data_IF_653481201213
#
_entry.id   IF_653481201213
#
_cell.length_a   1.000
_cell.length_b   1.000
_cell.length_c   1.000
_cell.angle_alpha   90.00
_cell.angle_beta   90.00
_cell.angle_gamma   90.00
#
_symmetry.space_group_name_H-M   'P 1'
#
loop_
_entity.id
_entity.type
_entity.pdbx_description
1 polymer ?
#
# COMPACT_ATOMS: atom_id res chain seq x y z
N UNK A 1 19.97 -8.85 -5.25
CA UNK A 1 18.81 -8.39 -6.04
C UNK A 1 17.94 -9.94 -6.31
N UNK A 2 16.97 -10.41 -5.70
CA UNK A 2 16.41 -10.93 -6.44
C UNK A 2 15.13 -10.41 -7.51
N UNK A 3 15.56 -10.95 -9.04
CA UNK A 3 14.74 -10.20 -9.79
C UNK A 3 13.18 -10.28 -9.56
N UNK A 4 12.65 -9.46 -10.49
CA UNK A 4 10.87 -9.36 -9.94
C UNK A 4 10.32 -10.77 -10.92
N UNK A 5 9.55 -11.37 -9.89
CA UNK A 5 8.90 -12.34 -10.39
C UNK A 5 7.41 -11.77 -11.20
N UNK A 6 6.96 -12.27 -12.37
CA UNK A 6 5.87 -11.86 -13.02
C UNK A 6 6.19 -10.78 -13.40
N UNK A 7 7.10 -9.72 -14.18
CA UNK A 7 6.99 -8.88 -14.62
C UNK A 7 5.99 -7.81 -15.42
N UNK A 8 4.86 -9.15 -16.46
CA UNK A 8 4.24 -9.03 -16.98
C UNK A 8 3.05 -8.77 -16.66
N UNK A 9 2.96 -8.62 -15.23
CA UNK A 9 1.85 -8.29 -14.32
C UNK A 9 2.00 -7.11 -13.61
N UNK A 10 3.16 -6.31 -14.22
CA UNK A 10 3.22 -4.73 -13.17
C UNK A 10 1.95 -3.66 -13.57
N UNK A 11 1.54 -3.68 -12.70
CA UNK A 11 0.68 -2.44 -13.02
C UNK A 11 1.45 -0.89 -13.48
N UNK A 12 1.19 -0.47 -14.81
CA UNK A 12 2.06 0.88 -15.04
C UNK A 12 1.31 1.97 -15.31
N UNK A 13 -0.38 1.78 -15.28
CA UNK A 13 -1.30 2.99 -15.23
C UNK A 13 -1.12 3.14 -13.54
N UNK A 14 -1.04 4.58 -13.97
CA UNK A 14 -1.25 5.53 -12.50
C UNK A 14 -3.00 5.45 -12.03
N UNK A 15 -3.47 5.63 -12.94
CA UNK A 15 -5.04 5.92 -13.09
C UNK A 15 -5.56 4.13 -12.35
N UNK A 16 -5.03 3.14 -12.54
CA UNK A 16 -5.26 1.51 -11.94
C UNK A 16 -4.95 1.56 -10.85
N UNK A 17 -3.95 2.05 -10.64
CA UNK A 17 -2.98 2.00 -8.97
C UNK A 17 -4.00 2.94 -7.98
N UNK A 18 -4.30 4.00 -8.56
CA UNK A 18 -5.27 5.22 -7.67
C UNK A 18 -6.67 4.34 -7.56
N UNK A 19 -7.32 3.67 -8.58
CA UNK A 19 -8.46 2.79 -8.20
C UNK A 19 -8.39 1.64 -7.33
N UNK A 20 -7.64 1.27 -7.20
CA UNK A 20 -7.33 -0.11 -5.72
C UNK A 20 -6.81 0.47 -4.89
N UNK A 21 -6.25 1.99 -4.84
CA UNK A 21 -6.46 2.38 -3.19
C UNK A 21 -7.38 3.58 -2.56
N UNK A 22 -8.81 3.51 -3.79
CA UNK A 22 -9.97 3.83 -3.79
C UNK A 22 -11.00 3.04 -3.41
N UNK A 23 -10.77 1.48 -3.81
CA UNK A 23 -11.37 0.81 -3.72
C UNK A 23 -11.26 -0.25 -2.29
N UNK A 24 -9.71 -0.51 -2.39
CA UNK A 24 -9.36 -1.38 -1.09
C UNK A 24 -10.12 -1.03 0.30
N UNK A 25 -10.58 -1.73 0.67
CA UNK A 25 -10.73 -1.32 2.77
C UNK A 25 -10.02 -1.36 3.47
N UNK A 26 -8.67 -2.38 3.53
CA UNK A 26 -7.72 -2.12 4.21
C UNK A 26 -6.46 -2.18 3.52
N UNK A 27 -4.95 -1.76 4.43
CA UNK A 27 -3.98 -1.92 4.28
C UNK A 27 -3.06 -2.79 4.86
N UNK A 28 -2.16 -3.46 4.38
CA UNK A 28 -1.27 -4.09 5.51
C UNK A 28 0.31 -3.20 5.09
N UNK A 29 1.05 -2.34 6.23
CA UNK A 29 1.44 -1.79 6.71
C UNK A 29 2.98 -2.84 6.75
N UNK A 30 4.11 -2.51 6.36
CA UNK A 30 5.22 -3.34 7.02
C UNK A 30 6.14 -2.39 7.35
N UNK A 31 6.58 -2.20 9.15
CA UNK A 31 7.67 -0.86 9.21
C UNK A 31 8.68 -1.79 9.88
N UNK A 32 9.30 -1.57 10.57
CA UNK A 32 10.14 -2.17 11.54
C UNK A 32 10.37 -1.63 13.28
N UNK A 33 10.30 -2.79 14.14
CA UNK A 33 10.16 -2.07 15.59
C UNK A 33 11.66 -2.92 16.06
N UNK A 34 12.46 -1.96 16.26
CA UNK A 34 13.71 -2.68 16.95
C UNK A 34 14.89 -3.29 15.87
N UNK A 35 14.78 -2.68 14.97
CA UNK A 35 15.33 -3.77 13.51
C UNK A 35 14.34 -4.96 13.26
N UNK A 36 13.41 -5.45 14.22
CA UNK A 36 12.60 -6.82 13.95
C UNK A 36 11.39 -6.42 12.83
N UNK A 37 11.01 -7.15 11.91
CA UNK A 37 9.55 -7.10 10.99
C UNK A 37 8.71 -6.63 11.51
N UNK A 38 7.55 -5.57 11.46
CA UNK A 38 6.49 -5.80 12.25
C UNK A 38 5.34 -5.61 10.77
N UNK A 39 4.51 -6.15 10.98
CA UNK A 39 2.95 -5.81 9.94
C UNK A 39 1.80 -5.56 10.36
N UNK A 40 1.17 -4.43 10.20
CA UNK A 40 -0.01 -4.27 10.58
C UNK A 40 -0.84 -4.17 10.09
N UNK A 41 -2.41 -4.84 9.96
CA UNK A 41 -3.48 -4.27 8.81
C UNK A 41 -4.34 -3.38 9.49
N UNK A 42 -4.66 -2.62 8.57
CA UNK A 42 -5.39 -1.19 9.26
C UNK A 42 -6.59 -1.02 8.27
N UNK A 43 -8.10 -0.37 8.01
CA UNK A 43 -8.36 0.12 7.63
C UNK A 43 -7.63 1.61 6.92
N UNK A 44 -8.40 2.12 5.81
CA UNK A 44 -7.59 3.43 5.71
C UNK A 44 -8.54 4.58 4.80
N UNK A 45 -8.31 5.18 4.48
CA UNK A 45 -8.72 6.58 3.31
C UNK A 45 -7.80 7.11 2.43
N UNK A 46 -7.92 6.67 1.37
CA UNK A 46 -7.25 7.30 0.42
C UNK A 46 -7.80 8.97 0.01
N UNK A 47 -6.47 10.14 -0.13
CA UNK A 47 -7.10 11.06 -0.68
C UNK A 47 -6.48 11.22 -1.49
N UNK A 48 -7.09 11.49 -2.81
CA UNK A 48 -6.38 11.34 -4.09
C UNK A 48 -5.81 12.69 -4.69
N UNK A 49 -6.27 14.34 -3.86
CA UNK A 49 -5.81 15.73 -4.91
C UNK A 49 -4.68 15.68 -3.56
N UNK A 50 -3.94 14.99 -2.69
CA UNK A 50 -3.08 14.89 -1.90
C UNK A 50 -2.01 13.61 -2.17
N UNK A 51 -2.60 12.76 -2.92
CA UNK A 51 -1.91 11.66 -3.02
C UNK A 51 -1.41 10.82 -1.68
N UNK A 52 -2.53 10.89 -1.00
CA UNK A 52 -2.11 10.38 0.92
C UNK A 52 -2.81 9.01 1.20
N UNK A 53 -2.55 8.18 1.78
CA UNK A 53 -2.79 7.01 2.35
C UNK A 53 -3.16 7.06 3.51
N UNK A 54 -4.01 7.44 4.36
CA UNK A 54 -4.44 7.92 5.61
C UNK A 54 -5.13 6.82 6.37
N UNK A 55 -4.47 6.01 8.14
CA UNK A 55 -5.54 5.09 9.04
C UNK A 55 -4.55 6.04 9.98
N UNK A 56 -5.61 5.54 10.72
CA UNK A 56 -5.73 5.97 11.90
C UNK A 56 -5.60 3.93 13.05
N UNK A 57 -4.27 4.65 14.42
CA UNK A 57 -4.15 3.55 15.39
C UNK A 57 -4.01 4.33 16.40
N UNK A 58 -4.01 3.51 17.74
CA UNK A 58 -4.29 3.98 19.17
C UNK A 58 -2.83 4.47 19.46
#
# INVERSE_FOLDING_TARGET
MHPMRRGDKQITDEAEMRAILREAKHVTVAMSLNDEPYLVTLSHGYDAERNCVYFHCA
#
